data_IF_467544991892
#
_entry.id   IF_467544991892
#
_cell.length_a   1.000
_cell.length_b   1.000
_cell.length_c   1.000
_cell.angle_alpha   90.00
_cell.angle_beta   90.00
_cell.angle_gamma   90.00
#
_symmetry.space_group_name_H-M   'P 1'
#
loop_
_entity.id
_entity.type
_entity.pdbx_description
1 polymer ?
#
# COMPACT_ATOMS: atom_id res chain seq x y z
N UNK A 1 6.26 -18.30 -42.44
CA UNK A 1 6.81 -18.29 -40.77
C UNK A 1 6.26 -17.36 -40.46
N UNK A 2 4.62 -17.50 -39.25
CA UNK A 2 4.12 -16.58 -38.92
C UNK A 2 5.13 -15.88 -37.54
N UNK A 3 5.34 -15.04 -37.23
CA UNK A 3 6.29 -13.96 -36.53
C UNK A 3 5.37 -13.88 -35.52
N UNK A 4 5.52 -14.60 -34.20
CA UNK A 4 5.22 -14.89 -32.87
C UNK A 4 5.90 -13.50 -31.79
N UNK A 5 5.75 -12.35 -32.18
CA UNK A 5 5.93 -11.43 -31.62
C UNK A 5 5.17 -10.01 -30.46
N UNK A 6 3.52 -11.08 -30.16
CA UNK A 6 3.17 -9.66 -29.61
C UNK A 6 2.37 -10.37 -28.44
N UNK A 7 3.01 -11.59 -27.54
CA UNK A 7 2.43 -12.64 -26.72
C UNK A 7 3.06 -12.28 -25.39
N UNK A 8 3.94 -11.57 -25.02
CA UNK A 8 4.85 -11.82 -23.87
C UNK A 8 4.59 -10.42 -23.30
N UNK A 9 4.37 -9.39 -23.43
CA UNK A 9 3.70 -7.96 -22.58
C UNK A 9 2.42 -8.20 -21.44
N UNK A 10 1.73 -8.83 -21.98
CA UNK A 10 0.62 -8.61 -20.81
C UNK A 10 0.47 -9.50 -19.75
N UNK A 11 1.43 -10.32 -19.90
CA UNK A 11 1.12 -10.73 -18.45
C UNK A 11 1.81 -10.05 -17.16
N UNK A 12 3.02 -9.84 -17.58
CA UNK A 12 4.01 -8.49 -16.55
C UNK A 12 3.16 -7.10 -16.59
N UNK A 13 2.61 -7.12 -17.40
CA UNK A 13 1.57 -5.83 -16.95
C UNK A 13 0.39 -5.76 -16.60
N UNK A 14 -0.09 -7.07 -15.78
CA UNK A 14 -1.09 -7.00 -14.96
C UNK A 14 -0.58 -7.42 -13.93
N UNK A 15 0.91 -7.68 -13.40
CA UNK A 15 1.77 -8.00 -12.29
C UNK A 15 2.03 -6.42 -11.96
N UNK A 16 2.77 -5.44 -12.37
CA UNK A 16 2.68 -4.34 -12.25
C UNK A 16 1.60 -3.56 -11.94
N UNK A 17 0.52 -3.75 -12.05
CA UNK A 17 -0.95 -3.45 -11.78
C UNK A 17 -1.29 -3.55 -9.93
N UNK A 18 -1.32 -5.24 -9.94
CA UNK A 18 -0.80 -5.32 -8.36
C UNK A 18 -0.32 -5.24 -7.77
N UNK A 19 1.24 -4.84 -7.79
CA UNK A 19 2.45 -4.79 -6.90
C UNK A 19 2.27 -3.54 -6.45
N UNK A 20 2.05 -2.25 -7.03
CA UNK A 20 2.06 -1.28 -7.00
C UNK A 20 0.93 -0.39 -5.53
N UNK A 21 0.08 -1.81 -5.64
CA UNK A 21 -1.20 -1.85 -4.79
C UNK A 21 -0.77 -1.85 -3.57
N UNK A 22 0.03 -3.09 -3.39
CA UNK A 22 0.57 -4.12 -2.06
C UNK A 22 1.80 -2.93 -2.12
N UNK A 23 2.48 -2.55 -2.36
CA UNK A 23 3.77 -1.49 -1.92
C UNK A 23 2.94 -0.36 -1.38
N UNK A 24 2.14 0.39 -2.13
CA UNK A 24 1.39 1.81 -1.88
C UNK A 24 1.01 1.57 -0.21
N UNK A 25 -0.03 -0.25 0.25
CA UNK A 25 -0.02 -0.58 1.08
C UNK A 25 0.64 -0.32 2.92
N UNK A 26 1.71 -1.09 2.07
CA UNK A 26 3.38 -1.23 3.11
C UNK A 26 3.61 0.04 3.46
N UNK A 27 3.61 0.85 2.15
CA UNK A 27 4.26 2.49 2.45
C UNK A 27 3.12 3.22 3.74
N UNK A 28 2.26 3.14 3.25
CA UNK A 28 0.90 3.84 3.98
C UNK A 28 1.50 3.44 6.04
N UNK A 29 1.23 2.25 5.86
CA UNK A 29 1.56 1.49 7.05
C UNK A 29 2.91 2.06 7.72
N UNK A 30 4.25 1.64 6.68
CA UNK A 30 5.34 2.16 7.50
C UNK A 30 5.22 3.50 7.72
N UNK A 31 5.08 4.63 6.71
CA UNK A 31 4.99 6.05 7.31
C UNK A 31 3.96 6.31 8.46
N UNK A 32 2.70 5.85 8.80
CA UNK A 32 2.44 6.20 10.09
C UNK A 32 2.75 5.12 11.05
N UNK A 33 3.40 4.25 10.71
CA UNK A 33 3.90 3.39 12.51
C UNK A 33 4.86 4.44 12.69
N UNK A 34 6.08 4.46 11.73
CA UNK A 34 7.10 5.07 11.61
C UNK A 34 7.02 6.51 12.41
N UNK A 35 6.14 7.67 11.83
CA UNK A 35 5.76 8.84 12.14
C UNK A 35 5.05 9.02 13.98
N UNK A 36 4.59 7.45 14.14
CA UNK A 36 3.63 7.40 15.20
C UNK A 36 5.09 6.79 16.41
N UNK A 37 5.92 6.34 16.19
CA UNK A 37 7.23 5.70 16.83
C UNK A 37 8.17 6.76 17.00
N UNK A 38 8.63 7.95 16.25
CA UNK A 38 9.18 8.79 15.71
C UNK A 38 8.44 9.95 17.18
N UNK A 39 7.20 10.30 17.06
CA UNK A 39 6.39 11.28 18.00
C UNK A 39 6.26 10.63 19.66
N UNK A 40 6.01 9.73 19.50
CA UNK A 40 6.54 8.70 20.88
C UNK A 40 7.66 8.68 21.54
N UNK A 41 8.73 9.06 20.74
CA UNK A 41 10.17 9.34 21.01
C UNK A 41 10.52 11.04 21.50
N UNK A 42 10.40 11.58 20.50
CA UNK A 42 10.16 12.79 21.06
C UNK A 42 9.75 13.35 22.03
N UNK A 43 8.22 13.16 22.30
CA UNK A 43 7.68 13.66 23.43
C UNK A 43 7.81 12.30 24.91
N UNK A 44 8.32 11.46 24.37
CA UNK A 44 8.57 10.55 25.90
C UNK A 44 7.45 10.03 26.28
N UNK A 45 6.33 10.16 25.43
CA UNK A 45 4.86 9.76 26.27
C UNK A 45 4.89 8.00 25.89
N UNK A 46 4.21 7.26 26.98
CA UNK A 46 3.59 5.76 26.84
C UNK A 46 3.31 5.81 25.01
N UNK A 47 3.33 4.62 24.24
CA UNK A 47 3.51 4.49 22.59
C UNK A 47 2.21 4.55 22.41
N UNK A 48 1.82 5.79 22.40
CA UNK A 48 0.00 6.43 22.29
C UNK A 48 0.38 6.75 20.77
N UNK A 49 0.99 7.23 20.69
CA UNK A 49 1.01 7.93 19.01
C UNK A 49 1.34 6.72 17.95
N UNK A 50 2.14 5.91 18.66
CA UNK A 50 2.95 4.49 17.65
C UNK A 50 0.99 3.88 17.67
N UNK A 51 0.37 3.68 18.54
CA UNK A 51 -0.76 3.05 18.47
C UNK A 51 -1.89 3.43 17.80
N UNK A 52 -2.16 4.56 18.06
CA UNK A 52 -2.85 5.73 16.94
C UNK A 52 -1.93 5.55 15.69
N UNK A 53 -1.13 5.95 15.80
CA UNK A 53 -0.67 6.00 14.11
C UNK A 53 -0.55 4.44 13.55
N UNK A 54 -0.22 3.89 14.05
CA UNK A 54 -0.46 2.28 13.85
C UNK A 54 -2.05 2.33 13.31
N UNK A 55 -3.27 2.12 14.55
CA UNK A 55 -4.85 1.96 13.93
C UNK A 55 -5.30 3.15 12.58
N UNK A 56 -4.84 4.09 12.59
CA UNK A 56 -4.82 5.46 11.12
C UNK A 56 -4.32 4.48 10.08
N UNK A 57 -2.91 3.74 10.05
CA UNK A 57 -2.09 3.93 9.14
C UNK A 57 -2.72 2.29 8.61
N UNK A 58 -3.30 1.31 9.55
CA UNK A 58 -3.86 0.11 8.79
C UNK A 58 -5.44 0.97 8.90
N UNK A 59 -6.33 1.47 9.34
CA UNK A 59 -7.20 2.02 8.65
C UNK A 59 -7.11 2.89 7.03
N UNK A 60 -6.20 3.39 6.70
CA UNK A 60 -5.62 4.72 5.48
C UNK A 60 -5.88 3.30 4.73
N UNK A 61 -4.53 2.46 4.96
CA UNK A 61 -4.05 1.09 3.95
C UNK A 61 -5.44 0.03 3.41
N UNK A 62 -6.16 -0.18 4.58
CA UNK A 62 -7.03 -1.04 4.01
C UNK A 62 -8.43 -0.09 3.00
N UNK A 63 -8.60 1.01 3.28
CA UNK A 63 -9.03 1.92 2.58
C UNK A 63 -8.75 2.39 1.50
N UNK A 64 -7.44 2.61 1.08
CA UNK A 64 -6.49 2.65 -0.61
C UNK A 64 -6.91 1.33 -0.66
N UNK A 65 -6.67 0.47 -0.28
CA UNK A 65 -7.17 -1.32 -0.73
C UNK A 65 -8.10 -1.29 -1.42
N UNK A 66 -9.22 -0.97 -0.76
CA UNK A 66 -10.22 -1.21 -1.08
C UNK A 66 -11.23 -0.13 -2.18
N UNK A 67 -10.28 1.04 -2.34
CA UNK A 67 -10.56 2.12 -3.12
C UNK A 67 -9.80 1.76 -4.71
N UNK A 68 -8.78 0.79 -4.64
CA UNK A 68 -7.92 0.53 -5.85
C UNK A 68 -8.73 -1.24 -6.42
N UNK A 69 -9.27 -1.60 -5.28
CA UNK A 69 -10.11 -3.13 -5.59
C UNK A 69 -11.44 -2.74 -6.44
N UNK A 70 -12.06 -1.53 -5.95
CA UNK A 70 -13.51 -1.05 -6.74
C UNK A 70 -12.86 -0.37 -8.03
N UNK A 71 -11.43 -0.24 -7.87
CA UNK A 71 -11.41 1.05 -9.32
C UNK A 71 -10.79 -0.07 -10.54
N UNK A 72 -10.38 -1.12 -10.10
CA UNK A 72 -10.15 -2.45 -11.01
C UNK A 72 -10.65 -3.07 -11.23
N UNK A 73 -12.32 -3.66 -10.09
CA UNK A 73 -13.19 -4.25 -10.67
C UNK A 73 -14.51 -3.43 -11.54
N UNK A 74 -14.40 -2.02 -11.55
CA UNK A 74 -15.54 -1.24 -12.15
C UNK A 74 -14.70 -1.23 -13.49
N UNK A 75 -14.04 -1.86 -14.32
CA UNK A 75 -13.59 -1.35 -15.50
C UNK A 75 -14.11 -2.31 -16.66
#
# INVERSE_FOLDING_TARGET
MPNTDSQRNDSNQNYARFFHIGFAFMFIIAVFTAGGYGLDWLVGTLPLFLLLGMLVGFGAALYYLFTALKQVGGG
#
